data_IF_900477933752
#
_entry.id   IF_900477933752
#
_cell.length_a   1.000
_cell.length_b   1.000
_cell.length_c   1.000
_cell.angle_alpha   90.00
_cell.angle_beta   90.00
_cell.angle_gamma   90.00
#
_symmetry.space_group_name_H-M   'P 1'
#
loop_
_entity.id
_entity.type
_entity.pdbx_description
1 polymer ?
#
# COMPACT_ATOMS: atom_id res chain seq x y z
N UNK A 1 7.33 -9.75 2.15
CA UNK A 1 7.84 -8.69 2.78
C UNK A 1 6.49 -9.37 4.05
N UNK A 2 6.44 -9.22 5.29
CA UNK A 2 5.79 -9.47 6.72
C UNK A 2 4.92 -8.25 6.89
N UNK A 3 6.01 -7.35 7.03
CA UNK A 3 5.98 -6.13 7.99
C UNK A 3 6.54 -4.98 7.71
N UNK A 4 6.00 -3.74 7.42
CA UNK A 4 6.63 -2.85 7.40
C UNK A 4 7.05 -1.68 7.91
N UNK A 5 8.01 -0.75 8.57
CA UNK A 5 8.16 -0.01 9.32
C UNK A 5 7.42 1.49 8.83
N UNK A 6 6.85 1.82 9.35
CA UNK A 6 6.30 3.21 9.61
C UNK A 6 7.29 4.52 9.28
N UNK A 7 8.41 4.30 10.32
CA UNK A 7 8.89 5.49 10.68
C UNK A 7 10.18 6.11 9.05
N UNK A 8 10.50 5.00 8.53
CA UNK A 8 11.19 4.96 7.21
C UNK A 8 9.98 5.90 6.26
N UNK A 9 8.33 6.06 6.30
CA UNK A 9 8.05 6.92 5.55
C UNK A 9 8.46 8.37 5.92
N UNK A 10 8.35 8.43 7.09
CA UNK A 10 8.35 9.70 8.03
C UNK A 10 9.55 10.51 7.15
N UNK A 11 10.48 9.79 6.29
CA UNK A 11 11.43 10.66 5.53
C UNK A 11 11.78 10.74 4.44
N UNK A 12 10.82 9.63 3.95
CA UNK A 12 10.86 9.53 2.30
C UNK A 12 9.16 9.98 1.86
N UNK A 13 8.51 9.97 2.61
CA UNK A 13 6.93 10.69 1.92
C UNK A 13 7.06 12.08 1.43
N UNK A 14 7.81 12.64 1.51
CA UNK A 14 7.79 13.98 0.61
C UNK A 14 7.93 14.05 -0.63
N UNK A 15 8.84 12.58 -1.23
CA UNK A 15 9.65 12.54 -2.58
C UNK A 15 8.87 10.83 -2.99
N UNK A 16 8.29 9.78 -3.10
CA UNK A 16 8.07 9.09 -2.85
C UNK A 16 6.66 8.99 -3.88
N UNK A 17 6.69 8.90 -5.58
CA UNK A 17 5.69 8.93 -6.32
C UNK A 17 5.24 7.87 -6.31
N UNK A 18 6.32 6.51 -6.71
CA UNK A 18 6.27 5.05 -7.04
C UNK A 18 6.20 4.01 -5.81
N UNK A 19 5.05 3.45 -5.54
CA UNK A 19 5.49 2.28 -4.21
C UNK A 19 5.14 0.86 -5.06
N UNK A 20 5.81 -0.45 -5.20
CA UNK A 20 5.74 -1.62 -5.76
C UNK A 20 5.86 -2.28 -4.88
N UNK A 21 5.02 -3.01 -4.13
CA UNK A 21 4.80 -3.90 -3.13
C UNK A 21 4.26 -5.18 -3.22
N UNK A 22 4.04 -5.39 -4.88
CA UNK A 22 3.90 -7.09 -5.40
C UNK A 22 4.93 -8.12 -4.80
N UNK A 23 4.01 -9.03 -5.03
CA UNK A 23 4.82 -10.52 -4.71
C UNK A 23 5.52 -10.34 -3.13
N UNK A 24 4.37 -10.23 -2.08
CA UNK A 24 4.57 -9.90 -0.73
C UNK A 24 3.27 -10.83 -0.12
N UNK A 25 3.48 -10.75 1.24
CA UNK A 25 2.85 -11.38 2.12
C UNK A 25 1.97 -10.54 2.89
N UNK A 26 1.53 -9.49 2.23
CA UNK A 26 0.47 -8.79 3.15
C UNK A 26 -0.98 -9.30 3.17
N UNK A 27 -1.70 -9.47 4.63
CA UNK A 27 -2.29 -10.11 4.23
C UNK A 27 -3.77 -8.87 5.05
N UNK A 28 -3.53 -7.84 5.56
CA UNK A 28 -4.45 -6.96 6.53
C UNK A 28 -3.79 -5.95 6.39
N UNK A 29 -4.82 -4.82 5.98
CA UNK A 29 -4.81 -3.42 6.17
C UNK A 29 -4.01 -2.97 6.94
N UNK A 30 -3.58 -3.24 8.18
CA UNK A 30 -2.43 -2.88 9.57
C UNK A 30 -1.52 -3.04 8.95
N UNK A 31 -0.93 -3.97 7.57
CA UNK A 31 0.38 -3.42 7.01
C UNK A 31 0.51 -2.25 6.28
N UNK A 32 -0.07 -1.84 6.05
CA UNK A 32 -0.46 -0.58 5.03
C UNK A 32 -1.20 0.82 6.38
N UNK A 33 -0.56 0.97 7.50
CA UNK A 33 -1.10 2.09 8.12
C UNK A 33 -0.16 3.33 7.46
N UNK A 34 0.82 3.15 6.89
CA UNK A 34 1.72 4.10 6.65
C UNK A 34 1.61 4.88 5.30
N UNK A 35 -0.04 4.52 4.53
CA UNK A 35 -0.21 4.96 3.55
C UNK A 35 -0.66 7.02 3.26
N UNK A 36 -0.92 6.66 4.91
CA UNK A 36 -1.43 7.99 5.11
C UNK A 36 -0.65 9.63 5.27
N UNK A 37 1.03 8.66 4.94
CA UNK A 37 1.94 9.47 4.80
C UNK A 37 2.49 10.21 3.34
N UNK A 38 2.07 9.20 2.39
CA UNK A 38 2.48 8.95 1.53
C UNK A 38 1.78 10.43 0.23
N UNK A 39 1.69 11.41 1.03
CA UNK A 39 0.91 12.66 0.25
C UNK A 39 1.47 12.60 -0.96
N UNK A 40 2.28 12.35 -1.66
CA UNK A 40 2.82 12.48 -3.48
C UNK A 40 2.65 11.60 -3.83
N UNK A 41 2.31 10.19 -3.08
CA UNK A 41 1.77 8.49 -3.78
C UNK A 41 1.00 9.08 -5.35
N UNK A 42 1.61 8.43 -6.45
CA UNK A 42 0.79 8.18 -7.52
C UNK A 42 0.31 6.95 -8.05
N UNK A 43 1.23 6.12 -7.62
CA UNK A 43 1.08 4.69 -8.45
C UNK A 43 1.46 3.70 -7.44
N UNK A 44 0.48 2.55 -6.51
CA UNK A 44 0.55 1.84 -5.78
C UNK A 44 0.31 0.31 -6.07
N UNK A 45 1.13 -0.27 -6.31
CA UNK A 45 0.96 -1.82 -6.71
C UNK A 45 1.37 -3.20 -5.41
N UNK A 46 0.28 -3.76 -5.14
CA UNK A 46 0.01 -4.55 -4.41
C UNK A 46 -0.60 -5.85 -4.97
N UNK A 47 -0.07 -6.08 -5.96
CA UNK A 47 -0.37 -7.09 -6.78
C UNK A 47 0.34 -8.89 -6.20
N UNK A 48 -0.11 -9.63 -6.37
CA UNK A 48 0.09 -11.31 -5.42
C UNK A 48 0.62 -10.64 -4.62
N UNK A 49 -0.73 -10.60 -3.47
CA UNK A 49 -0.90 -10.30 -1.84
C UNK A 49 -1.59 -11.21 -1.47
N UNK A 50 -1.87 -11.06 -0.33
CA UNK A 50 -2.95 -11.85 0.34
C UNK A 50 -4.01 -11.33 1.03
N UNK A 51 -4.18 -10.09 0.57
CA UNK A 51 -5.44 -8.95 1.02
C UNK A 51 -6.53 -9.45 0.96
N UNK A 52 -7.34 -9.32 2.31
CA UNK A 52 -8.82 -10.05 2.46
C UNK A 52 -10.10 -8.70 1.95
N UNK A 53 -9.25 -7.33 2.63
CA UNK A 53 -9.77 -6.05 2.48
C UNK A 53 -8.75 -5.07 2.35
N UNK A 54 -9.87 -3.82 1.70
CA UNK A 54 -9.32 -2.70 1.70
C UNK A 54 -10.09 -1.66 2.25
N UNK A 55 -11.23 -1.81 2.80
CA UNK A 55 -11.64 -0.73 3.11
C UNK A 55 -11.94 0.15 4.38
N UNK A 56 -10.95 -0.03 4.79
CA UNK A 56 -10.60 1.23 6.06
C UNK A 56 -9.11 1.55 5.61
N UNK A 57 -8.54 1.44 4.43
CA UNK A 57 -7.60 2.19 3.71
C UNK A 57 -7.52 3.46 3.57
N UNK A 58 -6.77 4.24 3.85
CA UNK A 58 -7.31 6.05 3.49
C UNK A 58 -6.14 6.05 2.42
N UNK A 59 -6.59 5.83 1.02
CA UNK A 59 -5.69 5.80 -0.01
C UNK A 59 -5.33 7.62 -0.18
N UNK A 60 -3.98 8.01 -0.58
CA UNK A 60 -3.42 9.14 -0.73
C UNK A 60 -4.47 9.95 -1.77
N UNK A 61 -4.83 11.25 -1.81
CA UNK A 61 -5.92 12.08 -2.73
C UNK A 61 -5.13 12.17 -4.04
N UNK A 62 -3.85 11.78 -4.64
CA UNK A 62 -3.27 11.85 -5.41
C UNK A 62 -3.17 10.58 -6.52
N UNK A 63 -3.35 9.64 -5.45
CA UNK A 63 -3.32 8.35 -6.24
C UNK A 63 -4.24 7.97 -7.65
N UNK A 64 -3.45 7.58 -8.56
CA UNK A 64 -3.64 7.89 -9.91
C UNK A 64 -4.03 6.43 -10.01
N UNK A 65 -2.99 5.49 -9.61
CA UNK A 65 -2.75 3.95 -10.14
C UNK A 65 -2.62 2.95 -8.74
N UNK A 66 -3.71 2.13 -8.56
CA UNK A 66 -4.25 0.84 -7.90
C UNK A 66 -4.32 -0.05 -8.67
N UNK A 67 -2.85 -1.45 -7.89
CA UNK A 67 -3.47 -2.66 -8.87
C UNK A 67 -3.61 -3.59 -7.69
N UNK A 68 -4.54 -4.37 -7.48
CA UNK A 68 -4.30 -5.63 -6.11
C UNK A 68 -4.79 -6.83 -6.95
N UNK A 69 -4.54 -6.70 -8.23
CA UNK A 69 -4.62 -8.36 -9.04
C UNK A 69 -4.09 -9.40 -7.90
N UNK A 70 -4.47 -10.44 -8.07
CA UNK A 70 -4.11 -11.74 -7.00
C UNK A 70 -4.18 -11.49 -6.42
N UNK A 71 -4.87 -10.74 -5.35
CA UNK A 71 -5.60 -10.68 -4.17
C UNK A 71 -6.92 -11.66 -3.43
N UNK A 72 -6.87 -11.69 -2.06
CA UNK A 72 -8.45 -12.49 -1.42
C UNK A 72 -9.32 -11.27 -1.43
N UNK A 73 -9.21 -10.38 -2.00
CA UNK A 73 -10.32 -9.48 -1.60
C UNK A 73 -11.89 -10.13 -2.37
N UNK A 74 -12.94 -9.76 -1.64
CA UNK A 74 -13.70 -10.19 -1.75
C UNK A 74 -14.13 -12.22 -2.22
N UNK A 75 -13.86 -12.39 -1.64
CA UNK A 75 -13.64 -14.59 -1.29
C UNK A 75 -14.60 -14.50 0.07
#
# INVERSE_FOLDING_TARGET
IETIDENIFELISSQLEILNLRNNELLTENHLTFLIHLKRLREFYLDYNRLESINQLNFPLNLKILSLKNNYLNQ
#
